data_IF_641445750324
#
_entry.id   IF_641445750324
#
_cell.length_a   1.000
_cell.length_b   1.000
_cell.length_c   1.000
_cell.angle_alpha   90.00
_cell.angle_beta   90.00
_cell.angle_gamma   90.00
#
_symmetry.space_group_name_H-M   'P 1'
#
loop_
_entity.id
_entity.type
_entity.pdbx_description
1 polymer ?
#
# COMPACT_ATOMS: atom_id res chain seq x y z
N UNK A 1 2.24 18.65 -19.58
CA UNK A 1 2.17 17.78 -18.33
C UNK A 1 3.52 17.50 -17.55
N UNK A 2 3.30 17.81 -16.36
CA UNK A 2 4.19 17.97 -15.40
C UNK A 2 4.13 16.43 -14.67
N UNK A 3 5.43 14.81 -15.14
CA UNK A 3 5.39 13.79 -14.84
C UNK A 3 5.63 13.97 -12.84
N UNK A 4 4.73 12.88 -12.07
CA UNK A 4 5.04 12.95 -10.76
C UNK A 4 5.48 11.76 -10.86
N UNK A 5 6.57 11.05 -10.21
CA UNK A 5 7.13 9.90 -9.69
C UNK A 5 6.82 10.07 -7.86
N UNK A 6 6.38 9.03 -7.57
CA UNK A 6 5.96 7.97 -6.32
C UNK A 6 6.81 7.19 -6.11
N UNK A 7 7.62 6.77 -4.93
CA UNK A 7 8.57 5.92 -4.37
C UNK A 7 7.33 5.91 -3.59
N UNK A 8 7.47 3.99 -4.14
CA UNK A 8 6.66 3.10 -2.53
C UNK A 8 7.72 1.97 -2.25
N UNK A 9 8.33 2.48 -0.70
CA UNK A 9 8.60 1.31 -0.07
C UNK A 9 8.01 0.46 0.53
N UNK A 10 7.86 -0.84 -0.10
CA UNK A 10 7.30 -2.05 0.49
C UNK A 10 8.15 -2.94 1.18
N UNK A 11 8.67 -3.18 2.18
CA UNK A 11 8.95 -4.25 3.38
C UNK A 11 8.42 -5.63 3.08
N UNK A 12 9.21 -6.50 3.05
CA UNK A 12 8.75 -7.72 2.95
C UNK A 12 9.24 -9.06 3.77
N UNK A 13 8.44 -9.72 4.47
CA UNK A 13 8.94 -10.76 5.86
C UNK A 13 8.09 -12.06 5.50
N UNK A 14 9.23 -12.62 5.04
CA UNK A 14 8.79 -13.95 4.73
C UNK A 14 8.54 -14.87 6.35
N UNK A 15 7.38 -15.10 6.62
CA UNK A 15 6.92 -16.12 7.81
C UNK A 15 7.16 -17.29 7.61
N UNK A 16 6.47 -18.05 6.78
CA UNK A 16 6.86 -19.43 5.99
C UNK A 16 6.74 -19.77 4.30
N UNK A 17 6.65 -21.23 4.01
CA UNK A 17 6.44 -20.87 2.62
C UNK A 17 4.91 -20.41 1.63
N UNK A 18 4.17 -20.43 2.63
CA UNK A 18 2.79 -19.51 2.18
C UNK A 18 2.60 -18.00 2.68
N UNK A 19 3.52 -17.68 3.13
CA UNK A 19 2.53 -16.87 4.46
C UNK A 19 4.01 -15.04 4.23
N UNK A 20 4.00 -14.49 3.30
CA UNK A 20 4.80 -13.36 3.96
C UNK A 20 3.92 -12.06 4.32
N UNK A 21 4.52 -11.81 5.17
CA UNK A 21 3.88 -10.22 5.81
C UNK A 21 4.23 -9.27 5.12
N UNK A 22 3.67 -7.76 4.74
CA UNK A 22 4.28 -6.68 4.17
C UNK A 22 4.09 -5.47 5.14
N UNK A 23 4.48 -4.19 4.63
CA UNK A 23 4.85 -3.11 5.30
C UNK A 23 5.23 -2.13 4.60
N UNK A 24 3.99 -1.05 4.34
CA UNK A 24 4.69 0.34 3.88
C UNK A 24 4.71 1.56 4.47
N UNK A 25 5.34 1.72 4.85
CA UNK A 25 5.95 2.99 5.83
C UNK A 25 4.93 2.78 7.49
N UNK A 26 4.95 2.12 7.67
CA UNK A 26 4.12 1.75 9.16
C UNK A 26 2.95 2.28 8.72
N UNK A 27 2.17 2.29 7.59
CA UNK A 27 1.00 2.84 7.31
C UNK A 27 0.05 1.94 6.86
N UNK A 28 0.63 1.16 6.11
CA UNK A 28 -0.27 -0.08 5.32
C UNK A 28 0.23 -1.17 5.26
N UNK A 29 -0.16 -2.53 6.26
CA UNK A 29 0.32 -3.19 6.53
C UNK A 29 -0.70 -4.85 6.27
N UNK A 30 0.34 -5.44 6.30
CA UNK A 30 -0.97 -6.83 6.15
C UNK A 30 -0.01 -8.26 5.43
N UNK A 31 -0.43 -9.42 5.03
CA UNK A 31 -0.41 -10.78 4.45
C UNK A 31 -0.14 -10.88 3.36
N UNK A 32 0.30 -11.91 2.87
CA UNK A 32 0.09 -12.04 1.86
C UNK A 32 0.31 -13.28 2.04
N UNK A 33 -0.69 -13.97 1.26
CA UNK A 33 -0.30 -15.83 1.66
C UNK A 33 -0.48 -16.45 -0.42
N UNK A 34 0.09 -17.24 -0.16
CA UNK A 34 1.16 -17.69 -1.51
C UNK A 34 1.32 -18.96 -1.42
N UNK A 35 -0.05 -19.88 -1.74
CA UNK A 35 -0.46 -21.23 -1.60
C UNK A 35 0.39 -22.27 -2.87
N UNK A 36 0.49 -22.96 -2.43
CA UNK A 36 1.51 -24.13 -3.25
C UNK A 36 0.78 -24.03 -4.21
N UNK A 37 -0.41 -23.99 -5.03
CA UNK A 37 -1.98 -23.93 -5.47
C UNK A 37 -2.78 -23.22 -5.45
N UNK A 38 -3.51 -22.23 -6.57
CA UNK A 38 -4.65 -21.51 -6.33
C UNK A 38 -3.72 -20.03 -5.97
N UNK A 39 -4.88 -18.99 -5.85
CA UNK A 39 -4.58 -17.25 -5.87
C UNK A 39 -4.00 -16.95 -5.14
N UNK A 40 -3.25 -16.28 -4.94
CA UNK A 40 -2.32 -15.32 -4.06
C UNK A 40 -3.53 -14.17 -3.38
N UNK A 41 -3.68 -14.60 -2.07
CA UNK A 41 -4.41 -13.41 -1.41
C UNK A 41 -3.85 -12.93 -1.15
N UNK A 42 -4.09 -11.18 -0.81
CA UNK A 42 -3.72 -10.28 0.12
C UNK A 42 -5.03 -10.04 1.15
N UNK A 43 -4.42 -10.22 2.34
CA UNK A 43 -5.38 -9.46 3.78
C UNK A 43 -4.54 -8.39 3.92
N UNK A 44 -5.30 -7.17 4.65
CA UNK A 44 -4.74 -6.51 5.31
C UNK A 44 -4.58 -6.25 6.84
N UNK A 45 -4.21 -5.63 7.70
CA UNK A 45 -4.16 -5.51 9.00
C UNK A 45 -5.52 -5.00 8.86
N UNK A 46 -6.74 -6.17 9.97
CA UNK A 46 -7.80 -5.51 10.42
C UNK A 46 -8.61 -6.63 9.40
N UNK A 47 -8.09 -7.60 9.14
CA UNK A 47 -8.70 -8.51 8.29
C UNK A 47 -9.46 -8.87 7.21
N UNK A 48 -9.34 -7.39 6.33
CA UNK A 48 -9.68 -6.99 4.88
C UNK A 48 -9.53 -7.52 3.73
N UNK A 49 -9.87 -8.28 3.31
CA UNK A 49 -9.14 -9.24 2.04
C UNK A 49 -9.15 -7.81 0.90
N UNK A 50 -7.99 -7.53 0.37
CA UNK A 50 -7.44 -6.69 -0.66
C UNK A 50 -7.95 -7.05 -1.80
N UNK A 51 -7.68 -8.49 -2.16
CA UNK A 51 -8.39 -9.05 -3.37
C UNK A 51 -7.36 -10.71 -3.53
N UNK A 52 -7.49 -11.19 -4.60
CA UNK A 52 -7.26 -12.42 -5.27
C UNK A 52 -6.37 -12.40 -6.25
N UNK A 53 -5.50 -13.21 -6.87
CA UNK A 53 -4.52 -12.80 -7.44
C UNK A 53 -3.72 -13.80 -8.26
N UNK A 54 -3.71 -13.73 -9.95
CA UNK A 54 -2.97 -15.09 -10.38
C UNK A 54 -2.33 -15.05 -9.84
N UNK A 55 -0.97 -13.95 -9.56
CA UNK A 55 0.23 -14.54 -9.15
C UNK A 55 0.88 -13.48 -8.25
N UNK A 56 2.07 -13.20 -7.80
CA UNK A 56 2.47 -12.55 -6.89
C UNK A 56 2.93 -11.31 -6.94
N UNK A 57 3.49 -11.34 -7.99
CA UNK A 57 3.63 -10.23 -8.85
C UNK A 57 2.14 -8.59 -9.12
N UNK A 58 1.49 -9.72 -9.48
CA UNK A 58 -0.01 -8.50 -9.70
C UNK A 58 -0.67 -8.37 -8.19
N UNK A 59 -0.01 -9.38 -7.18
CA UNK A 59 -0.85 -9.10 -5.57
C UNK A 59 0.33 -7.83 -5.28
N UNK A 60 1.73 -7.81 -5.61
CA UNK A 60 2.62 -6.60 -5.43
C UNK A 60 2.10 -5.53 -5.85
N UNK A 61 1.92 -5.56 -6.96
CA UNK A 61 1.19 -4.13 -8.19
C UNK A 61 0.16 -3.45 -7.58
N UNK A 62 -0.75 -4.36 -6.95
CA UNK A 62 -2.33 -3.63 -6.38
C UNK A 62 -1.51 -3.78 -4.97
N UNK A 63 -0.94 -3.63 -4.06
CA UNK A 63 -0.36 -3.92 -2.63
C UNK A 63 0.22 -1.80 -3.55
N UNK A 64 0.98 -1.74 -4.03
CA UNK A 64 1.85 -0.86 -4.02
C UNK A 64 0.93 -0.03 -5.02
N UNK A 65 -0.23 -0.03 -5.98
CA UNK A 65 -0.84 1.09 -6.11
C UNK A 65 -2.20 1.50 -4.76
N UNK A 66 -2.49 0.27 -3.87
CA UNK A 66 -3.20 0.91 -2.80
C UNK A 66 -2.61 1.93 -2.04
N UNK A 67 -1.18 1.93 -1.97
CA UNK A 67 -0.46 2.71 -1.38
C UNK A 67 -0.69 4.58 -2.17
N UNK A 68 -0.18 4.50 -3.57
CA UNK A 68 -0.32 5.62 -3.95
C UNK A 68 -1.63 6.09 -3.51
N UNK A 69 -2.70 5.21 -4.26
CA UNK A 69 -4.20 5.80 -3.49
C UNK A 69 -4.41 6.10 -2.34
N UNK A 70 -3.54 5.52 -1.55
CA UNK A 70 -3.89 5.58 0.12
C UNK A 70 -3.12 7.35 0.33
N UNK A 71 -1.75 7.37 -0.05
CA UNK A 71 -1.09 8.76 -0.12
C UNK A 71 -2.05 9.60 -1.27
N UNK A 72 -2.31 9.46 -2.25
CA UNK A 72 -2.94 10.55 -2.97
C UNK A 72 -4.50 11.20 -2.37
N UNK A 73 -5.30 10.53 -1.10
CA UNK A 73 -6.33 10.77 -0.86
C UNK A 73 -6.16 11.29 0.42
N UNK A 74 -4.91 10.93 1.21
CA UNK A 74 -4.24 11.83 2.36
C UNK A 74 -4.09 13.15 2.07
N UNK A 75 -3.36 13.61 0.59
CA UNK A 75 -3.35 14.84 0.45
C UNK A 75 -4.09 15.60 0.27
N UNK A 76 -5.46 15.02 -0.74
CA UNK A 76 -6.43 15.30 -1.15
C UNK A 76 -7.37 16.14 -0.08
N UNK A 77 -7.64 14.70 0.98
CA UNK A 77 -8.44 15.39 2.43
C UNK A 77 -8.19 16.49 2.92
N UNK A 78 -6.62 17.13 2.91
CA UNK A 78 -6.29 18.15 3.46
C UNK A 78 -5.78 18.12 4.85
N UNK A 79 -4.49 19.39 5.35
CA UNK A 79 -3.77 20.62 4.77
C UNK A 79 -2.57 20.39 4.78
N UNK A 80 -1.68 20.37 3.94
CA UNK A 80 -0.20 20.39 4.05
C UNK A 80 0.05 21.96 5.18
N UNK A 81 1.31 21.61 5.92
CA UNK A 81 1.29 22.31 7.16
C UNK A 81 1.85 23.55 6.31
N UNK A 82 2.20 23.89 4.75
CA UNK A 82 2.17 24.96 3.65
C UNK A 82 1.29 25.64 3.49
N UNK A 83 0.23 24.89 3.29
CA UNK A 83 -1.25 25.42 3.30
C UNK A 83 -2.18 26.21 4.11
N UNK A 84 -1.89 25.54 5.48
CA UNK A 84 -1.95 25.86 6.85
C UNK A 84 -0.89 27.44 6.93
N UNK A 85 0.16 27.29 6.75
CA UNK A 85 1.18 28.84 6.97
C UNK A 85 0.12 30.12 6.08
N UNK A 86 0.81 29.68 4.95
CA UNK A 86 -0.45 30.50 4.05
C UNK A 86 -1.74 31.16 4.11
N UNK A 87 -2.78 30.02 4.85
CA UNK A 87 -4.19 30.89 5.72
C UNK A 87 -4.22 31.79 6.73
N UNK A 88 -2.61 31.40 7.40
CA UNK A 88 -2.74 32.06 9.35
C UNK A 88 -1.73 33.64 8.88
N UNK A 89 -0.92 33.40 8.16
CA UNK A 89 0.34 34.72 8.18
C UNK A 89 0.05 35.62 6.64
N UNK A 90 -1.08 35.69 6.40
CA UNK A 90 -1.80 36.63 5.27
C UNK A 90 -2.96 37.36 5.93
#
# INVERSE_FOLDING_TARGET
>A
MKVSVTTVELNLVIVNKEITTFNINGAISGVVHLPSSGPVTVVLDGGYVLGEFHCPVCAVERISLLSVNFSEAQNACGVSYYDYKRQQLN
#
